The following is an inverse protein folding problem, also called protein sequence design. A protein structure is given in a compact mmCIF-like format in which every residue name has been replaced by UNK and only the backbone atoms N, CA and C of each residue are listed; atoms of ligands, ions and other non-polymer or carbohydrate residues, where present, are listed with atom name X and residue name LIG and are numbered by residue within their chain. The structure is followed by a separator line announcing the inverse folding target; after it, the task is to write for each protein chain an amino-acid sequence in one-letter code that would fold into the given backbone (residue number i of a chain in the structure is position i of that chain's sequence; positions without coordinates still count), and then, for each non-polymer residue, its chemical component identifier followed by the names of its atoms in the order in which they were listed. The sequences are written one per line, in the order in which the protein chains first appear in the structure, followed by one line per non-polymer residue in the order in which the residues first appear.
data_IF_968654340652
#
_entry.id   IF_968654340652
#
_cell.length_a   1.000
_cell.length_b   1.000
_cell.length_c   1.000
_cell.angle_alpha   90.00
_cell.angle_beta   90.00
_cell.angle_gamma   90.00
#
_symmetry.space_group_name_H-M   'P 1'
#
loop_
_entity.id
_entity.type
_entity.pdbx_description
1 polymer ?
#
# COMPACT_ATOMS: atom_id res chain seq x y z
N UNK A 1 28.60 -9.19 48.18
CA UNK A 1 27.10 -9.49 48.10
C UNK A 1 26.76 -8.64 47.07
N UNK A 2 26.61 -8.91 45.35
CA UNK A 2 26.75 -8.10 44.58
C UNK A 2 26.01 -8.16 43.85
N UNK A 3 25.04 -7.02 44.00
CA UNK A 3 23.59 -6.84 43.70
C UNK A 3 23.98 -6.51 42.04
N UNK A 4 23.85 -7.00 41.00
CA UNK A 4 23.42 -7.26 39.63
C UNK A 4 21.98 -7.44 39.74
N UNK A 5 20.94 -6.19 40.14
CA UNK A 5 19.47 -6.60 39.73
C UNK A 5 19.73 -6.53 38.01
N UNK A 6 18.82 -7.81 37.50
CA UNK A 6 18.80 -7.18 35.48
C UNK A 6 17.93 -6.24 35.75
N UNK A 7 18.39 -5.08 35.60
CA UNK A 7 17.63 -4.03 34.98
C UNK A 7 16.91 -4.44 34.21
N UNK A 8 15.97 -4.73 33.66
CA UNK A 8 14.69 -4.98 32.96
C UNK A 8 14.31 -3.80 32.01
N UNK A 9 14.82 -4.15 30.56
CA UNK A 9 15.01 -3.06 30.05
C UNK A 9 13.42 -2.17 29.77
N UNK A 10 13.87 -0.74 30.62
CA UNK A 10 12.65 -0.25 30.83
C UNK A 10 11.67 -0.11 29.22
N UNK A 11 10.85 0.16 29.24
CA UNK A 11 9.57 0.56 28.52
C UNK A 11 9.64 2.33 27.82
N UNK A 12 9.93 2.31 26.45
CA UNK A 12 10.19 3.56 26.61
C UNK A 12 8.94 4.56 26.22
N UNK A 13 9.20 5.64 26.14
CA UNK A 13 8.53 6.92 26.73
C UNK A 13 7.05 6.56 25.97
N UNK A 14 7.68 6.29 24.79
CA UNK A 14 6.02 6.42 23.67
C UNK A 14 5.57 4.53 23.52
N UNK A 15 6.08 3.76 23.98
CA UNK A 15 5.67 2.49 24.01
C UNK A 15 4.76 2.47 25.39
N UNK A 16 4.95 3.09 26.63
CA UNK A 16 4.02 3.56 27.83
C UNK A 16 2.47 4.35 27.10
N UNK A 17 2.77 5.00 26.19
CA UNK A 17 1.57 5.84 26.04
C UNK A 17 0.76 5.35 25.08
N UNK A 18 1.65 4.69 23.97
CA UNK A 18 0.90 4.52 22.56
C UNK A 18 1.58 2.39 22.31
N UNK A 19 1.12 1.70 22.85
CA UNK A 19 1.41 0.80 23.04
C UNK A 19 1.26 -0.14 21.37
N UNK A 20 2.12 -0.96 20.93
CA UNK A 20 2.22 -1.69 19.53
C UNK A 20 0.99 -2.14 19.22
N UNK A 21 -0.01 -2.78 19.77
CA UNK A 21 -1.44 -2.71 19.75
C UNK A 21 -2.49 -1.56 19.05
N UNK A 22 -2.29 -0.83 19.71
CA UNK A 22 -3.09 0.47 19.66
C UNK A 22 -2.09 1.19 18.23
N UNK A 23 -1.15 1.31 18.27
CA UNK A 23 -0.41 1.40 17.01
C UNK A 23 -0.66 1.22 15.82
N UNK A 24 -1.02 0.04 15.48
CA UNK A 24 -1.79 -0.76 14.64
C UNK A 24 -2.78 -0.01 13.91
N UNK A 25 -3.84 0.09 15.16
CA UNK A 25 -5.44 0.14 14.86
C UNK A 25 -5.50 1.29 14.56
N UNK A 26 -4.59 2.34 15.11
CA UNK A 26 -4.89 3.80 14.89
C UNK A 26 -4.47 4.12 13.03
N UNK A 27 -3.25 3.25 12.47
CA UNK A 27 -3.20 3.00 11.15
C UNK A 27 -4.16 2.82 10.43
N UNK A 28 -4.70 1.87 11.17
CA UNK A 28 -5.87 0.78 10.51
C UNK A 28 -6.66 2.22 10.01
N UNK A 29 -7.45 2.85 11.42
CA UNK A 29 -8.73 3.11 11.38
C UNK A 29 -8.43 4.77 10.54
N UNK A 30 -6.71 5.21 10.40
CA UNK A 30 -6.71 6.38 9.80
C UNK A 30 -6.79 6.02 7.81
N UNK A 31 -6.75 4.86 7.98
CA UNK A 31 -6.62 4.30 6.42
C UNK A 31 -8.12 4.34 5.61
N UNK A 32 -8.78 3.60 6.78
CA UNK A 32 -10.32 4.09 6.39
C UNK A 32 -10.94 5.47 6.45
N UNK A 33 -10.36 6.60 7.08
CA UNK A 33 -10.78 7.65 6.73
C UNK A 33 -10.26 8.60 5.62
N UNK A 34 -9.00 7.87 5.32
CA UNK A 34 -8.16 8.16 3.84
C UNK A 34 -8.67 7.93 3.10
N UNK A 35 -9.19 6.69 2.88
CA UNK A 35 -10.06 6.66 1.84
C UNK A 35 -11.12 7.22 1.64
N UNK A 36 -12.16 7.13 2.46
CA UNK A 36 -13.12 8.12 3.05
C UNK A 36 -13.22 9.48 2.12
N UNK A 37 -11.86 10.16 2.69
CA UNK A 37 -11.22 11.77 2.04
C UNK A 37 -11.19 11.34 0.65
N UNK A 38 -10.34 10.26 -0.14
CA UNK A 38 -10.42 10.03 -1.68
C UNK A 38 -11.92 10.20 -1.75
N UNK A 39 -12.75 9.28 -1.55
CA UNK A 39 -14.06 8.98 -2.59
C UNK A 39 -14.58 10.54 -2.47
N UNK A 40 -14.71 11.08 -1.34
CA UNK A 40 -15.32 12.78 -1.12
C UNK A 40 -15.05 13.61 -2.01
N UNK A 41 -13.51 14.26 -2.07
CA UNK A 41 -13.09 14.97 -2.49
C UNK A 41 -12.99 14.86 -4.27
N UNK A 42 -12.55 13.26 -4.76
CA UNK A 42 -13.13 12.93 -5.72
C UNK A 42 -14.27 12.85 -6.35
N UNK A 43 -15.17 12.67 -5.67
CA UNK A 43 -16.89 13.15 -5.63
C UNK A 43 -17.11 14.63 -6.35
N UNK A 44 -16.14 15.38 -5.27
CA UNK A 44 -16.82 16.80 -5.48
C UNK A 44 -16.37 17.26 -6.64
N UNK A 45 -14.92 17.09 -7.19
CA UNK A 45 -14.74 17.22 -8.44
C UNK A 45 -14.86 16.29 -9.63
N UNK A 46 -16.31 15.30 -9.90
CA UNK A 46 -17.13 15.11 -10.26
C UNK A 46 -16.40 13.65 -11.42
N UNK A 47 -15.25 13.11 -10.08
CA UNK A 47 -14.96 11.44 -10.61
C UNK A 47 -15.45 10.54 -10.12
N UNK A 48 -16.39 9.88 -10.71
CA UNK A 48 -17.04 8.63 -10.78
C UNK A 48 -16.35 7.47 -10.21
N UNK A 49 -15.41 7.36 -8.84
CA UNK A 49 -14.83 6.28 -8.72
C UNK A 49 -15.67 4.65 -8.60
N UNK A 50 -16.97 4.71 -7.77
CA UNK A 50 -17.53 3.36 -7.82
C UNK A 50 -17.74 2.74 -9.32
N UNK A 51 -17.83 3.39 -10.28
CA UNK A 51 -18.11 3.22 -11.75
C UNK A 51 -16.69 2.78 -12.17
N UNK A 52 -15.47 3.50 -11.91
CA UNK A 52 -13.86 2.80 -12.00
C UNK A 52 -13.61 1.41 -11.61
N UNK A 53 -13.86 1.35 -10.39
CA UNK A 53 -13.80 -0.04 -9.64
C UNK A 53 -15.08 -1.17 -9.23
N UNK A 54 -16.05 -0.31 -10.38
CA UNK A 54 -16.66 -1.50 -10.37
C UNK A 54 -17.70 -1.96 -9.53
N UNK A 55 -17.83 -0.70 -8.55
CA UNK A 55 -19.16 -0.79 -7.49
C UNK A 55 -20.38 -0.44 -7.57
N UNK A 56 -21.20 -1.16 -7.18
CA UNK A 56 -22.61 -1.07 -7.51
C UNK A 56 -23.19 0.46 -7.54
N UNK A 57 -23.38 1.21 -8.39
CA UNK A 57 -24.29 2.41 -8.43
C UNK A 57 -25.45 2.65 -7.04
N UNK A 58 -25.26 3.89 -6.77
CA UNK A 58 -26.86 3.80 -5.98
C UNK A 58 -27.87 3.76 -6.16
N UNK A 59 -28.54 2.92 -5.41
CA UNK A 59 -29.71 2.65 -5.88
C UNK A 59 -31.00 3.62 -6.00
N UNK A 60 -30.98 4.92 -5.45
CA UNK A 60 -31.73 6.29 -5.11
C UNK A 60 -30.69 7.45 -4.88
N UNK A 61 -31.56 8.26 -4.88
CA UNK A 61 -30.40 9.54 -4.57
C UNK A 61 -30.55 9.78 -3.19
N UNK A 62 -31.39 8.95 -2.69
CA UNK A 62 -31.34 9.40 -1.45
C UNK A 62 -30.98 8.55 -0.31
N UNK A 63 -30.63 7.67 -1.18
CA UNK A 63 -28.87 6.29 -0.53
C UNK A 63 -27.98 7.19 -0.21
N UNK A 64 -27.35 6.83 1.11
CA UNK A 64 -26.36 7.60 1.25
C UNK A 64 -25.12 7.22 0.53
N UNK A 65 -24.13 8.96 0.13
CA UNK A 65 -23.12 8.45 -0.90
C UNK A 65 -21.92 7.66 -0.37
N UNK A 66 -21.19 6.73 -1.10
CA UNK A 66 -20.02 6.05 -0.91
C UNK A 66 -19.02 6.73 0.42
N UNK A 67 -18.70 7.87 0.20
CA UNK A 67 -17.69 8.40 1.04
C UNK A 67 -18.14 8.61 2.51
N UNK A 68 -19.58 9.06 2.81
CA UNK A 68 -20.17 8.92 3.70
C UNK A 68 -20.67 7.70 4.58
N UNK A 69 -20.82 6.49 3.62
CA UNK A 69 -20.92 5.46 4.25
C UNK A 69 -19.29 4.78 4.50
N UNK A 70 -18.20 5.03 4.06
CA UNK A 70 -17.24 5.07 4.48
C UNK A 70 -16.94 5.80 5.91
N UNK A 71 -16.98 6.91 5.95
CA UNK A 71 -16.65 8.11 7.14
C UNK A 71 -17.50 7.65 8.26
N UNK A 72 -19.02 6.89 8.37
CA UNK A 72 -19.57 6.21 9.10
C UNK A 72 -19.08 4.56 9.50
N UNK A 73 -18.14 4.31 9.06
CA UNK A 73 -17.53 3.08 9.43
C UNK A 73 -16.38 3.70 9.77
N UNK A 74 -15.48 4.35 9.69
CA UNK A 74 -14.66 5.16 10.28
C UNK A 74 -15.01 5.56 11.92
N UNK A 75 -16.29 6.57 12.08
CA UNK A 75 -16.61 6.51 13.22
C UNK A 75 -16.77 5.71 13.86
N UNK A 76 -16.94 4.47 13.34
CA UNK A 76 -17.82 3.49 14.44
C UNK A 76 -16.16 2.63 14.88
N UNK A 77 -15.23 2.57 14.10
CA UNK A 77 -13.97 2.37 14.50
C UNK A 77 -12.89 3.01 15.29
N UNK A 78 -13.27 4.59 15.53
CA UNK A 78 -12.74 5.63 15.96
C UNK A 78 -13.25 5.74 17.38
N UNK A 79 -14.47 5.71 17.63
CA UNK A 79 -15.00 6.16 18.91
C UNK A 79 -14.91 4.94 20.05
N UNK A 80 -14.77 3.71 19.75
CA UNK A 80 -14.57 2.90 20.58
C UNK A 80 -12.75 2.47 21.06
N UNK A 81 -11.84 2.95 19.77
CA UNK A 81 -10.65 3.39 19.52
C UNK A 81 -10.21 4.42 20.80
N UNK A 82 -10.93 5.47 20.67
CA UNK A 82 -10.77 6.85 21.11
C UNK A 82 -11.03 6.44 23.05
N UNK A 83 -12.46 5.71 23.53
CA UNK A 83 -12.63 5.33 24.37
C UNK A 83 -11.93 4.33 25.56
N UNK A 84 -11.52 3.20 24.37
CA UNK A 84 -9.89 2.41 24.89
C UNK A 84 -8.85 2.96 24.97
N UNK A 85 -8.19 3.90 24.45
CA UNK A 85 -7.24 4.59 24.81
C UNK A 85 -7.42 5.56 25.65
N UNK A 86 -8.24 6.26 26.21
CA UNK A 86 -8.51 7.17 27.00
C UNK A 86 -8.78 6.21 28.20
N UNK A 87 -9.31 5.29 28.32
CA UNK A 87 -9.21 4.61 29.65
C UNK A 87 -8.11 4.07 29.77
N UNK A 88 -7.07 3.28 29.01
CA UNK A 88 -5.93 2.73 29.39
C UNK A 88 -5.30 4.10 29.69
N UNK A 89 -4.76 5.31 29.32
CA UNK A 89 -4.12 6.23 29.51
C UNK A 89 -4.41 6.64 31.31
N UNK A 90 -6.14 6.74 31.53
CA UNK A 90 -6.56 6.83 32.60
C UNK A 90 -6.30 6.30 33.78
N UNK A 91 -5.92 4.48 33.30
CA UNK A 91 -5.58 3.48 34.51
C UNK A 91 -4.04 3.07 34.65
N UNK A 92 -3.48 3.45 32.84
CA UNK A 92 -1.84 3.27 33.55
C UNK A 92 -1.62 4.48 33.83
N UNK A 93 -1.83 5.62 33.68
CA UNK A 93 -0.78 6.48 33.83
C UNK A 93 0.89 6.87 33.41
N UNK A 94 0.99 5.83 31.88
CA UNK A 94 2.48 5.50 31.37
C UNK A 94 2.85 4.95 32.31
N UNK A 95 3.00 4.25 33.69
CA UNK A 95 3.47 3.27 34.34
C UNK A 95 3.41 1.61 33.33
N UNK A 96 5.14 1.53 33.48
CA UNK A 96 5.11 0.45 32.58
C UNK A 96 4.63 -0.68 33.47
N UNK A 97 4.65 -1.23 34.78
CA UNK A 97 4.01 -2.36 35.24
C UNK A 97 2.19 -2.12 34.55
N UNK A 98 1.82 -1.30 35.01
CA UNK A 98 0.24 -1.01 34.38
C UNK A 98 0.36 -1.25 33.15
N UNK A 99 0.72 -0.68 32.22
CA UNK A 99 0.93 -0.51 30.81
C UNK A 99 0.65 -2.18 30.23
N UNK A 100 1.50 -3.44 31.46
CA UNK A 100 1.55 -5.00 30.67
C UNK A 100 0.57 -5.40 31.23
N UNK A 101 -0.28 -4.76 32.71
CA UNK A 101 -0.65 -6.11 33.72
C UNK A 101 -2.29 -5.48 32.62
N UNK A 102 -2.53 -4.03 31.71
CA UNK A 102 -3.80 -4.07 31.22
C UNK A 102 -3.60 -4.53 29.60
N UNK A 103 -2.77 -5.05 29.21
CA UNK A 103 -3.10 -5.29 27.61
C UNK A 103 -4.00 -6.35 27.28
N UNK A 104 -4.95 -6.47 28.04
CA UNK A 104 -6.20 -6.47 27.63
C UNK A 104 -7.25 -5.51 26.91
N UNK A 105 -7.10 -4.61 27.23
CA UNK A 105 -7.60 -3.01 26.86
C UNK A 105 -7.47 -3.36 25.15
N UNK A 106 -5.94 -3.31 24.90
CA UNK A 106 -5.31 -2.82 23.28
C UNK A 106 -6.04 -3.94 22.45
N UNK A 107 -5.97 -5.35 22.95
CA UNK A 107 -6.13 -6.70 22.67
C UNK A 107 -7.45 -7.18 22.35
N UNK A 108 -8.24 -6.28 23.63
CA UNK A 108 -10.13 -6.28 22.80
C UNK A 108 -10.43 -5.16 22.00
N UNK A 109 -9.64 -4.03 22.23
CA UNK A 109 -10.31 -3.19 20.67
C UNK A 109 -9.91 -3.77 19.31
N UNK A 110 -8.04 -4.43 19.27
CA UNK A 110 -8.33 -5.34 18.08
C UNK A 110 -9.24 -6.12 17.65
N UNK A 111 -9.45 -6.90 18.69
CA UNK A 111 -10.36 -7.62 17.93
C UNK A 111 -11.78 -7.30 17.70
N UNK A 112 -12.41 -6.07 18.39
CA UNK A 112 -13.45 -5.54 18.30
C UNK A 112 -13.26 -5.20 16.92
N UNK A 113 -12.25 -4.59 16.13
CA UNK A 113 -12.08 -3.85 15.20
C UNK A 113 -11.98 -4.40 14.09
N UNK A 114 -11.37 -5.77 14.31
CA UNK A 114 -11.43 -7.36 12.81
C UNK A 114 -12.98 -7.53 13.09
N UNK A 115 -13.85 -7.78 14.38
CA UNK A 115 -14.94 -8.24 14.26
C UNK A 115 -16.12 -7.14 13.68
N UNK A 116 -15.58 -6.11 13.95
CA UNK A 116 -16.34 -5.03 12.98
C UNK A 116 -15.94 -5.07 11.45
N UNK A 117 -14.88 -5.53 10.95
CA UNK A 117 -14.68 -5.13 9.47
C UNK A 117 -15.17 -6.91 8.74
N UNK A 118 -14.82 -8.16 9.57
CA UNK A 118 -15.42 -9.38 9.33
C UNK A 118 -16.67 -9.65 9.54
N UNK A 119 -18.05 -9.35 10.50
CA UNK A 119 -19.13 -9.69 10.98
C UNK A 119 -19.91 -8.70 9.95
N UNK A 120 -20.72 -9.24 9.20
CA UNK A 120 -21.87 -8.79 8.53
C UNK A 120 -23.04 -7.95 9.40
N UNK A 121 -22.82 -7.21 10.12
CA UNK A 121 -23.77 -6.35 10.90
C UNK A 121 -24.78 -5.71 9.76
N UNK A 122 -25.72 -5.78 9.89
CA UNK A 122 -26.82 -5.29 8.66
C UNK A 122 -27.25 -3.97 8.83
N UNK A 123 -26.81 -3.24 10.03
CA UNK A 123 -27.07 -1.07 9.96
C UNK A 123 -26.01 -0.73 9.25
N UNK A 124 -24.76 -1.64 9.02
CA UNK A 124 -23.54 -0.89 8.62
C UNK A 124 -22.70 -1.32 7.72
N UNK A 125 -23.04 -0.54 6.36
CA UNK A 125 -22.64 -0.85 4.82
C UNK A 125 -22.17 -2.54 4.97
N UNK A 126 -23.28 -3.25 4.61
CA UNK A 126 -22.91 -4.58 4.41
C UNK A 126 -22.60 -4.62 3.14
N UNK A 127 -22.61 -4.19 2.04
CA UNK A 127 -22.59 -4.38 0.52
C UNK A 127 -20.61 -3.86 0.60
N UNK A 128 -20.09 -2.87 1.04
CA UNK A 128 -18.84 -2.44 1.18
C UNK A 128 -18.03 -3.49 1.81
N UNK A 129 -18.57 -3.81 2.85
CA UNK A 129 -17.33 -4.71 3.72
C UNK A 129 -17.41 -6.39 3.08
N UNK A 130 -18.66 -7.15 2.68
CA UNK A 130 -18.16 -7.95 1.44
C UNK A 130 -18.04 -8.00 0.43
N UNK A 131 -17.70 -6.44 -0.50
CA UNK A 131 -16.85 -6.55 -1.48
C UNK A 131 -15.28 -6.14 -1.06
N UNK A 132 -15.11 -5.38 -0.19
CA UNK A 132 -14.00 -5.22 0.71
C UNK A 132 -13.37 -6.82 1.16
N UNK A 133 -13.63 -7.79 1.50
CA UNK A 133 -13.81 -9.00 2.11
C UNK A 133 -13.24 -10.18 0.82
N UNK A 134 -13.97 -9.72 -0.45
CA UNK A 134 -14.16 -10.74 -1.36
C UNK A 134 -12.81 -9.95 -2.48
N UNK A 135 -12.85 -8.77 -2.37
CA UNK A 135 -11.13 -8.46 -2.86
C UNK A 135 -10.29 -8.84 -2.21
N UNK A 136 -9.98 -8.62 -1.01
CA UNK A 136 -8.91 -9.07 -0.39
C UNK A 136 -8.97 -10.47 -0.40
N UNK A 137 -9.59 -11.92 0.21
CA UNK A 137 -9.80 -12.68 -0.33
C UNK A 137 -9.14 -12.96 -1.93
N UNK A 138 -9.77 -12.67 -2.62
CA UNK A 138 -9.38 -12.53 -4.20
C UNK A 138 -8.19 -12.24 -5.06
N UNK A 139 -7.18 -11.23 -4.32
CA UNK A 139 -5.65 -10.06 -4.58
C UNK A 139 -4.89 -11.36 -3.76
N UNK A 140 -5.10 -11.71 -2.27
CA UNK A 140 -4.55 -12.58 -1.91
C UNK A 140 -4.52 -14.10 -2.25
N UNK A 141 -5.66 -15.00 -2.36
CA UNK A 141 -5.40 -16.29 -2.81
C UNK A 141 -5.06 -16.49 -4.44
N UNK A 142 -5.18 -15.69 -5.11
CA UNK A 142 -5.30 -16.86 -6.60
C UNK A 142 -6.02 -15.53 -8.00
N UNK A 143 -6.51 -15.02 -7.51
CA UNK A 143 -7.63 -13.65 -8.76
C UNK A 143 -6.80 -12.59 -8.96
N UNK A 144 -7.04 -12.29 -10.13
CA UNK A 144 -7.12 -11.05 -10.38
C UNK A 144 -8.28 -11.02 -11.13
N UNK A 145 -9.62 -9.54 -10.83
CA UNK A 145 -10.53 -9.80 -12.02
C UNK A 145 -9.66 -9.49 -13.01
N UNK A 146 -10.94 -9.64 -14.04
CA UNK A 146 -10.42 -9.14 -15.64
C UNK A 146 -11.03 -7.14 -15.78
N UNK A 147 -10.30 -7.06 -16.68
CA UNK A 147 -10.37 -5.25 -16.85
C UNK A 147 -11.89 -5.03 -16.56
N UNK A 148 -12.68 -5.99 -17.29
CA UNK A 148 -14.83 -5.74 -16.80
C UNK A 148 -14.94 -5.61 -15.99
N UNK A 149 -14.41 -6.87 -14.76
CA UNK A 149 -14.82 -7.56 -13.67
C UNK A 149 -14.20 -6.54 -12.60
N UNK A 150 -13.63 -5.07 -12.43
CA UNK A 150 -13.08 -4.00 -11.61
C UNK A 150 -11.73 -4.41 -11.29
N UNK A 151 -10.75 -5.15 -12.08
CA UNK A 151 -9.15 -5.05 -11.78
C UNK A 151 -8.86 -3.95 -11.52
N UNK A 152 -9.16 -2.81 -11.33
CA UNK A 152 -8.73 -1.34 -11.52
C UNK A 152 -8.59 -1.38 -9.55
N UNK A 153 -9.78 -1.98 -9.08
CA UNK A 153 -9.89 -1.93 -7.96
C UNK A 153 -9.29 -2.87 -7.03
N UNK A 154 -8.84 -4.04 -7.65
CA UNK A 154 -7.64 -5.10 -7.40
C UNK A 154 -6.68 -4.77 -7.72
N UNK A 155 -6.07 -3.92 -7.95
CA UNK A 155 -4.57 -3.17 -8.52
C UNK A 155 -4.62 -2.24 -7.19
N UNK A 156 -5.21 -1.02 -6.64
CA UNK A 156 -6.00 -0.28 -5.67
C UNK A 156 -5.45 -0.83 -4.28
N UNK A 157 -6.58 -1.91 -4.52
CA UNK A 157 -5.98 -2.11 -2.68
C UNK A 157 -4.75 -3.22 -2.72
N UNK A 158 -4.18 -4.03 -3.73
CA UNK A 158 -3.05 -4.38 -3.39
C UNK A 158 -1.74 -3.80 -3.59
N UNK A 159 -2.06 -2.85 -4.33
CA UNK A 159 -0.83 -1.48 -4.08
C UNK A 159 -1.29 -0.77 -2.67
N UNK A 160 -2.26 -0.48 -2.25
CA UNK A 160 -2.50 0.23 -0.60
C UNK A 160 -2.47 -1.21 0.23
N UNK A 161 -1.91 -2.47 0.60
CA UNK A 161 -1.39 -3.17 0.87
C UNK A 161 0.05 -3.21 1.33
N UNK A 162 0.82 -2.93 0.07
CA UNK A 162 2.27 -2.84 -0.14
C UNK A 162 2.60 -1.62 1.11
N UNK A 163 1.64 -0.50 1.09
CA UNK A 163 1.90 0.49 2.06
C UNK A 163 1.90 -0.20 3.96
N UNK A 164 0.82 -0.74 4.26
CA UNK A 164 0.41 -1.50 5.17
C UNK A 164 1.98 -2.74 5.40
N UNK A 165 2.53 -2.80 4.49
CA UNK A 165 3.47 -4.50 5.09
C UNK A 165 3.99 -4.33 6.41
N UNK A 166 4.54 -3.14 6.71
CA UNK A 166 5.08 -3.30 7.90
C UNK A 166 3.79 -3.19 8.94
N UNK A 167 2.88 -2.53 9.00
CA UNK A 167 1.83 -2.40 10.11
C UNK A 167 1.38 -4.13 10.48
N UNK A 168 1.15 -4.63 8.69
CA UNK A 168 0.73 -6.16 8.88
C UNK A 168 2.02 -7.16 9.49
N UNK A 169 2.98 -6.59 9.80
CA UNK A 169 4.37 -7.50 10.51
C UNK A 169 4.45 -6.88 11.69
N UNK A 170 3.86 -5.89 12.12
CA UNK A 170 3.46 -5.38 13.48
C UNK A 170 2.08 -5.64 13.90
N UNK A 171 1.47 -6.10 13.54
CA UNK A 171 -0.62 -6.92 13.33
C UNK A 171 0.04 -8.38 13.95
N UNK A 172 1.06 -9.03 13.18
CA UNK A 172 1.61 -10.39 13.67
C UNK A 172 2.34 -10.24 14.67
N UNK A 173 3.60 -9.45 15.26
CA UNK A 173 4.16 -9.62 16.54
C UNK A 173 3.20 -9.44 17.20
N UNK A 174 2.46 -8.65 17.27
CA UNK A 174 1.05 -7.87 18.54
C UNK A 174 0.35 -9.48 18.91
N UNK A 175 -0.19 -10.22 17.56
CA UNK A 175 -0.72 -11.58 17.68
C UNK A 175 0.26 -12.46 18.52
N UNK A 176 1.65 -12.64 18.02
CA UNK A 176 1.96 -13.43 18.57
C UNK A 176 2.67 -13.44 20.19
N UNK A 177 2.72 -12.10 20.39
CA UNK A 177 2.78 -11.57 21.82
C UNK A 177 1.98 -12.04 22.66
N UNK A 178 0.46 -11.53 21.99
CA UNK A 178 -1.05 -11.64 22.93
C UNK A 178 -0.89 -13.28 22.90
N UNK A 179 -0.69 -14.42 22.04
CA UNK A 179 -0.66 -15.77 22.45
C UNK A 179 0.57 -16.15 22.85
N UNK A 180 1.42 -15.71 23.65
CA UNK A 180 2.26 -15.99 24.07
C UNK A 180 2.60 -16.04 25.85
N UNK A 181 2.53 -17.24 26.40
CA UNK A 181 2.53 -17.89 27.33
C UNK A 181 3.73 -16.48 28.65
N UNK A 182 4.69 -16.04 28.09
CA UNK A 182 5.70 -15.62 28.45
C UNK A 182 5.68 -13.98 28.01
N UNK A 183 5.48 -13.42 27.57
CA UNK A 183 5.46 -12.08 26.38
C UNK A 183 3.86 -11.31 26.66
N UNK A 184 4.09 -10.33 26.65
CA UNK A 184 3.14 -9.36 26.38
C UNK A 184 3.02 -8.37 25.61
N UNK A 185 1.57 -8.23 25.15
CA UNK A 185 1.71 -7.19 23.56
C UNK A 185 1.86 -5.83 23.93
N UNK A 186 1.89 -5.35 24.95
CA UNK A 186 2.19 -4.08 25.66
C UNK A 186 3.03 -3.64 25.80
N UNK A 187 3.93 -4.65 26.34
CA UNK A 187 5.78 -4.17 26.08
C UNK A 187 6.38 -4.87 25.61
N UNK A 188 7.96 -4.15 25.33
CA UNK A 188 8.53 -4.32 24.60
C UNK A 188 8.36 -5.22 22.84
N UNK A 189 8.31 -4.61 21.72
CA UNK A 189 8.01 -5.77 20.41
C UNK A 189 8.88 -6.38 19.83
N UNK A 190 8.47 -7.69 20.27
CA UNK A 190 9.53 -9.04 19.86
C UNK A 190 9.62 -9.31 18.33
N UNK A 191 10.39 -8.54 17.65
CA UNK A 191 10.81 -8.90 16.27
C UNK A 191 10.84 -9.94 15.81
N UNK A 192 11.52 -10.98 16.49
CA UNK A 192 11.69 -12.42 16.57
C UNK A 192 10.24 -13.03 16.83
N UNK A 193 9.39 -12.78 17.36
CA UNK A 193 7.93 -13.75 18.06
C UNK A 193 8.00 -14.50 16.89
N UNK A 194 8.15 -15.72 16.92
CA UNK A 194 7.41 -17.33 16.21
C UNK A 194 8.30 -17.22 15.51
N UNK A 195 9.83 -16.31 15.40
CA UNK A 195 11.32 -16.73 14.28
C UNK A 195 11.28 -15.83 13.83
N UNK A 196 12.65 -16.10 12.94
CA UNK A 196 13.20 -14.89 12.34
C UNK A 196 12.71 -14.94 10.60
N UNK A 197 12.14 -16.23 10.65
CA UNK A 197 11.27 -16.25 9.07
C UNK A 197 10.49 -15.58 8.88
N UNK A 198 8.96 -15.39 10.02
CA UNK A 198 7.71 -15.17 9.76
C UNK A 198 7.48 -13.91 9.63
N UNK A 199 8.07 -12.89 10.44
CA UNK A 199 7.87 -11.57 10.28
C UNK A 199 8.86 -11.07 8.83
N UNK A 200 9.66 -11.40 8.13
CA UNK A 200 9.86 -10.65 6.85
C UNK A 200 8.88 -11.07 6.01
N UNK A 201 8.63 -12.89 6.30
CA UNK A 201 7.70 -13.63 5.70
C UNK A 201 6.25 -12.35 4.77
N UNK A 202 6.01 -12.09 6.79
CA UNK A 202 4.75 -11.22 6.24
C UNK A 202 4.79 -10.33 5.64
N UNK A 203 5.85 -8.99 5.88
CA UNK A 203 5.90 -8.13 5.06
C UNK A 203 6.46 -8.19 3.55
N UNK A 204 6.55 -9.16 3.41
CA UNK A 204 7.01 -9.90 2.21
C UNK A 204 5.71 -9.89 0.86
N UNK A 205 4.50 -10.48 1.89
CA UNK A 205 3.49 -10.94 1.20
C UNK A 205 2.37 -9.81 0.03
N UNK A 206 2.30 -8.92 0.66
CA UNK A 206 1.68 -7.56 -0.03
C UNK A 206 2.76 -7.25 -1.75
N UNK A 207 3.97 -7.37 -1.28
CA UNK A 207 4.74 -7.45 -3.03
C UNK A 207 4.96 -9.01 -3.55
N UNK A 208 4.69 -9.70 -3.17
CA UNK A 208 4.68 -11.01 -3.75
C UNK A 208 2.63 -11.51 -4.17
N UNK A 209 1.66 -10.80 -3.74
CA UNK A 209 0.72 -10.53 -4.22
C UNK A 209 0.47 -9.68 -5.95
N UNK A 210 1.65 -8.63 -5.53
CA UNK A 210 1.79 -7.82 -6.73
C UNK A 210 2.66 -8.29 -8.02
N UNK A 211 3.47 -8.83 -7.16
CA UNK A 211 4.21 -9.45 -8.25
C UNK A 211 3.46 -10.65 -9.52
N UNK A 212 2.82 -11.55 -8.33
CA UNK A 212 1.59 -12.53 -9.04
C UNK A 212 0.56 -11.77 -9.58
N UNK A 213 0.09 -10.73 -9.29
CA UNK A 213 -1.03 -10.11 -10.38
C UNK A 213 -0.13 -10.11 -11.58
N UNK A 214 0.75 -9.79 -11.63
CA UNK A 214 1.70 -8.53 -12.93
C UNK A 214 2.09 -9.77 -13.74
N UNK A 215 1.96 -10.70 -13.08
CA UNK A 215 2.77 -12.35 -13.58
C UNK A 215 1.86 -12.85 -14.78
N UNK A 216 0.73 -13.01 -13.89
CA UNK A 216 -0.72 -13.58 -14.52
C UNK A 216 -1.24 -12.64 -15.79
N UNK A 217 -1.10 -11.29 -15.11
CA UNK A 217 -1.64 -10.47 -16.69
C UNK A 217 -0.46 -10.48 -17.72
N UNK A 218 0.80 -10.67 -17.58
CA UNK A 218 1.60 -11.25 -18.37
C UNK A 218 1.21 -12.92 -19.03
N UNK A 219 1.04 -13.24 -18.59
CA UNK A 219 0.56 -14.80 -19.36
C UNK A 219 -0.73 -14.57 -20.33
N UNK A 220 -1.62 -13.56 -19.71
CA UNK A 220 -2.86 -13.32 -20.30
C UNK A 220 -2.74 -12.37 -21.36
N UNK A 221 -1.84 -11.29 -21.90
CA UNK A 221 -1.62 -10.89 -22.88
C UNK A 221 -1.01 -11.93 -23.74
N UNK A 222 0.64 -12.71 -23.30
CA UNK A 222 0.85 -13.61 -24.03
C UNK A 222 0.19 -14.78 -24.67
N UNK A 223 -1.00 -14.91 -24.08
CA UNK A 223 -1.94 -16.30 -24.58
C UNK A 223 -3.07 -15.27 -25.47
N UNK A 224 -3.56 -14.55 -25.16
CA UNK A 224 -4.08 -13.63 -25.70
C UNK A 224 -3.66 -13.43 -27.65
N UNK A 225 -1.77 -12.64 -27.54
CA UNK A 225 -1.18 -12.70 -28.57
C UNK A 225 -1.20 -14.30 -29.13
N UNK A 226 -0.76 -14.81 -28.93
CA UNK A 226 -1.13 -16.25 -29.48
C UNK A 226 -2.05 -16.87 -30.36
N UNK A 227 -3.35 -16.72 -29.15
CA UNK A 227 -4.77 -17.26 -30.21
C UNK A 227 -5.07 -15.97 -31.25
N UNK A 228 -4.79 -15.23 -31.29
CA UNK A 228 -5.01 -13.97 -32.46
C UNK A 228 -4.05 -14.14 -33.50
N UNK A 229 -2.64 -14.63 -32.88
CA UNK A 229 -1.54 -14.70 -34.22
C UNK A 229 -0.82 -13.14 -34.38
N UNK A 230 -1.33 -12.42 -34.06
CA UNK A 230 -1.24 -10.65 -33.87
C UNK A 230 -0.59 -10.23 -32.62
N UNK A 231 0.20 -9.25 -32.08
CA UNK A 231 0.69 -8.26 -31.19
C UNK A 231 -1.13 -7.85 -30.70
N UNK A 232 -1.62 -7.80 -29.96
CA UNK A 232 -2.81 -7.06 -29.59
C UNK A 232 -2.71 -5.85 -29.34
N UNK A 233 -3.91 -4.65 -29.03
CA UNK A 233 -3.72 -3.36 -28.45
C UNK A 233 -2.86 -2.92 -26.98
N UNK A 234 -2.99 -4.41 -26.36
CA UNK A 234 -1.71 -4.26 -25.01
C UNK A 234 -0.56 -4.24 -24.97
N UNK A 235 0.14 -4.69 -26.52
CA UNK A 235 1.47 -4.69 -27.11
C UNK A 235 1.55 -5.96 -26.56
N UNK A 236 3.25 -6.42 -26.37
CA UNK A 236 3.57 -7.73 -26.34
C UNK A 236 3.43 -8.41 -24.83
N UNK A 237 2.91 -7.67 -23.69
CA UNK A 237 2.93 -7.68 -21.93
C UNK A 237 4.14 -6.47 -21.61
N UNK A 238 5.13 -6.48 -22.15
CA UNK A 238 6.26 -6.10 -21.64
C UNK A 238 6.11 -5.07 -20.62
N UNK A 239 5.05 -4.21 -20.33
CA UNK A 239 5.00 -3.55 -18.97
C UNK A 239 4.20 -4.30 -18.21
N UNK A 240 3.38 -5.31 -17.93
CA UNK A 240 3.40 -6.41 -16.83
C UNK A 240 5.02 -7.03 -16.64
N UNK A 241 5.72 -7.17 -17.07
CA UNK A 241 7.09 -7.98 -16.64
C UNK A 241 7.89 -7.18 -15.51
N UNK A 242 7.68 -5.56 -16.55
CA UNK A 242 8.11 -4.31 -15.86
C UNK A 242 7.92 -4.00 -14.48
N UNK A 243 6.57 -3.98 -14.19
CA UNK A 243 5.27 -4.10 -12.96
C UNK A 243 6.44 -5.35 -11.91
N UNK A 244 6.01 -6.36 -12.63
CA UNK A 244 6.92 -7.52 -11.74
C UNK A 244 8.12 -7.38 -11.09
N UNK A 245 9.08 -6.76 -12.03
CA UNK A 245 10.34 -6.73 -11.48
C UNK A 245 10.48 -5.74 -10.57
N UNK A 246 9.77 -4.01 -10.94
CA UNK A 246 9.20 -3.31 -9.58
C UNK A 246 8.84 -4.16 -8.63
N UNK A 247 7.86 -4.45 -8.14
CA UNK A 247 7.26 -5.58 -6.79
C UNK A 247 8.46 -6.79 -6.57
N UNK A 248 9.10 -7.05 -7.27
CA UNK A 248 10.22 -8.23 -6.76
C UNK A 248 11.48 -7.97 -6.42
N UNK A 249 11.89 -6.54 -7.04
CA UNK A 249 12.59 -5.24 -6.09
C UNK A 249 12.76 -5.15 -4.48
N UNK A 250 11.25 -5.08 -4.11
CA UNK A 250 11.36 -5.24 -2.51
C UNK A 250 11.70 -6.78 -1.66
N UNK A 251 12.01 -7.52 -2.85
CA UNK A 251 12.31 -8.91 -1.62
C UNK A 251 14.00 -8.81 -1.21
N UNK A 252 15.09 -8.54 -1.90
CA UNK A 252 16.15 -8.39 -1.58
C UNK A 252 16.51 -6.71 -0.75
N UNK A 253 15.84 -6.00 -0.49
CA UNK A 253 15.56 -5.01 0.80
C UNK A 253 14.95 -6.02 1.65
N UNK A 254 14.17 -6.85 1.87
CA UNK A 254 13.12 -7.74 2.98
C UNK A 254 13.87 -8.38 3.47
N UNK A 255 14.88 -9.07 2.69
CA UNK A 255 15.74 -10.59 3.15
C UNK A 255 17.35 -9.75 3.90
N UNK A 256 17.69 -8.78 3.20
CA UNK A 256 19.05 -8.03 3.62
C UNK A 256 19.06 -7.48 4.94
N UNK A 257 17.41 -6.83 4.98
CA UNK A 257 16.85 -6.39 6.25
C UNK A 257 17.16 -7.87 7.56
N UNK A 258 16.71 -8.87 6.85
CA UNK A 258 16.33 -9.85 8.11
C UNK A 258 17.58 -10.45 8.29
N UNK A 259 18.39 -10.53 6.90
CA UNK A 259 19.56 -11.11 7.71
C UNK A 259 20.76 -9.96 8.57
N UNK A 260 20.69 -8.98 8.56
CA UNK A 260 21.47 -8.05 9.31
C UNK A 260 20.77 -7.67 10.50
N UNK A 261 19.59 -8.29 10.99
CA UNK A 261 19.18 -8.33 12.63
C UNK A 261 19.84 -9.50 12.83
N UNK A 262 20.20 -10.34 12.33
CA UNK A 262 20.36 -12.13 12.67
C UNK A 262 22.26 -12.28 12.33
N UNK A 263 22.49 -11.14 11.89
CA UNK A 263 24.12 -11.16 11.46
C UNK A 263 24.82 -12.03 12.79
N UNK A 264 25.77 -13.03 12.22
CA UNK A 264 26.51 -13.54 13.02
C UNK A 264 27.77 -13.65 12.50
N UNK A 265 29.23 -12.89 12.49
CA UNK A 265 30.43 -12.96 11.56
C UNK A 265 30.82 -14.58 11.93
N UNK A 266 30.50 -15.20 12.51
CA UNK A 266 31.19 -16.56 12.77
C UNK A 266 30.36 -17.39 11.15
N UNK A 267 28.97 -17.24 10.86
CA UNK A 267 28.39 -17.89 9.90
C UNK A 267 28.49 -17.15 8.44
N UNK A 268 28.17 -15.76 8.55
CA UNK A 268 28.55 -14.99 7.81
C UNK A 268 29.97 -14.81 6.73
N UNK A 269 30.09 -15.62 5.57
CA UNK A 269 31.26 -15.00 4.87
C UNK A 269 31.38 -13.56 4.27
N UNK A 270 29.99 -12.54 4.65
CA UNK A 270 30.49 -11.24 4.46
C UNK A 270 30.57 -10.56 5.50
N UNK A 271 31.60 -9.43 5.43
CA UNK A 271 31.44 -8.30 6.82
C UNK A 271 30.03 -7.97 6.42
N UNK A 272 29.61 -7.19 7.62
CA UNK A 272 28.33 -6.52 8.40
C UNK A 272 28.04 -5.40 6.89
N UNK A 273 29.01 -4.62 6.86
CA UNK A 273 29.74 -3.38 6.05
C UNK A 273 29.28 -4.10 4.80
N UNK A 274 29.95 -4.75 4.24
CA UNK A 274 29.19 -5.15 3.04
C UNK A 274 28.11 -5.54 2.97
N UNK A 275 27.33 -6.37 3.49
CA UNK A 275 25.85 -6.84 3.83
C UNK A 275 24.79 -5.52 3.98
N UNK A 276 25.44 -4.17 4.62
CA UNK A 276 24.73 -2.91 4.55
C UNK A 276 24.72 -2.40 3.35
N UNK A 277 25.96 -2.27 2.75
CA UNK A 277 25.87 -1.74 1.01
C UNK A 277 25.39 -2.39 0.25
N UNK A 278 25.15 -3.46 0.34
CA UNK A 278 23.78 -4.60 -0.73
C UNK A 278 22.60 -4.35 -0.56
N UNK A 279 22.37 -4.03 0.94
CA UNK A 279 21.29 -3.72 1.47
C UNK A 279 20.48 -2.25 1.05
N UNK A 280 21.52 -1.08 0.85
CA UNK A 280 21.82 0.16 0.64
C UNK A 280 21.50 0.32 -0.84
N UNK A 281 22.53 -0.66 -1.56
CA UNK A 281 22.00 -0.95 -2.80
C UNK A 281 20.40 -1.36 -3.49
N UNK A 282 19.96 -2.08 -3.14
CA UNK A 282 18.69 -2.81 -3.17
C UNK A 282 17.78 -1.58 -2.77
N UNK A 283 17.77 -0.89 -1.36
CA UNK A 283 17.00 0.20 -1.47
C UNK A 283 16.99 1.36 -2.32
N UNK A 284 18.30 1.34 -2.95
CA UNK A 284 17.80 2.60 -3.87
C UNK A 284 17.43 1.80 -5.21
N UNK A 285 17.77 0.76 -5.86
CA UNK A 285 17.27 0.48 -6.64
C UNK A 285 16.01 -0.05 -6.64
N UNK A 286 14.98 -0.34 -5.73
CA UNK A 286 13.84 -0.43 -5.54
C UNK A 286 13.25 1.35 -5.22
N UNK A 287 13.66 1.83 -4.79
CA UNK A 287 13.20 3.05 -4.50
C UNK A 287 13.00 4.39 -5.83
N UNK A 288 14.53 4.20 -6.59
CA UNK A 288 14.17 5.15 -7.67
C UNK A 288 13.07 4.05 -8.96
N UNK A 289 13.30 3.00 -8.79
CA UNK A 289 12.80 1.98 -9.97
C UNK A 289 11.19 2.10 -9.33
N UNK A 290 10.79 2.13 -8.55
CA UNK A 290 9.30 2.96 -7.98
C UNK A 290 8.80 4.02 -7.44
N UNK A 291 10.05 5.19 -7.69
CA UNK A 291 9.53 6.22 -7.72
C UNK A 291 9.33 6.97 -9.49
N UNK A 292 9.82 5.84 -10.23
CA UNK A 292 10.06 5.99 -12.04
C UNK A 292 8.75 5.43 -12.10
N UNK A 293 8.26 4.50 -11.27
CA UNK A 293 7.14 3.81 -11.81
C UNK A 293 5.63 5.09 -11.51
N UNK A 294 5.43 5.40 -10.32
CA UNK A 294 4.50 6.38 -9.55
C UNK A 294 4.27 7.29 -10.79
N UNK A 295 5.26 7.80 -10.65
CA UNK A 295 5.46 9.37 -11.85
C UNK A 295 5.39 8.64 -13.49
N UNK A 296 5.92 7.91 -13.79
CA UNK A 296 5.65 7.90 -15.74
C UNK A 296 4.74 6.71 -15.78
N UNK A 297 4.50 5.67 -15.00
CA UNK A 297 3.26 4.96 -14.87
C UNK A 297 1.98 5.08 -14.36
N UNK A 298 2.19 4.96 -13.28
CA UNK A 298 0.74 5.57 -12.39
C UNK A 298 -0.32 6.97 -12.68
N UNK A 299 0.43 8.06 -12.73
CA UNK A 299 0.40 9.08 -12.79
C UNK A 299 0.45 9.87 -14.15
N UNK A 300 1.02 8.68 -15.17
CA UNK A 300 0.85 8.85 -16.56
C UNK A 300 1.46 10.61 -17.08
N UNK A 301 2.54 10.51 -16.18
CA UNK A 301 3.47 11.94 -16.20
C UNK A 301 4.09 11.99 -17.50
N UNK A 302 4.37 12.90 -18.21
CA UNK A 302 5.54 13.61 -19.28
C UNK A 302 6.94 13.59 -18.12
N UNK A 303 7.48 13.72 -17.32
CA UNK A 303 8.54 13.89 -16.83
C UNK A 303 10.29 13.05 -17.22
N UNK A 304 9.60 11.71 -17.67
CA UNK A 304 10.46 10.56 -18.02
C UNK A 304 10.71 10.52 -19.80
N UNK A 305 9.41 11.25 -20.07
CA UNK A 305 9.39 10.67 -21.63
C UNK A 305 10.05 11.99 -22.81
N UNK A 306 9.98 11.94 -23.90
CA UNK A 306 10.28 12.56 -24.80
C UNK A 306 9.30 13.83 -25.14
N UNK A 307 7.95 14.24 -24.40
CA UNK A 307 7.33 14.47 -24.44
C UNK A 307 7.01 15.33 -23.46
N UNK A 308 8.21 15.46 -22.67
CA UNK A 308 8.44 16.22 -21.53
C UNK A 308 8.63 18.02 -21.54
N UNK A 309 8.96 18.10 -22.56
CA UNK A 309 9.16 19.84 -23.52
C UNK A 309 8.39 19.98 -24.30
N UNK A 310 7.30 19.53 -24.48
CA UNK A 310 5.60 19.55 -25.48
C UNK A 310 5.00 20.66 -25.33
N UNK A 311 5.04 21.98 -25.86
CA UNK A 311 4.65 23.29 -25.89
C UNK A 311 2.93 23.21 -25.21
N UNK A 312 2.28 22.08 -25.79
CA UNK A 312 1.06 21.91 -25.16
C UNK A 312 0.28 22.27 -24.26
N UNK A 313 1.31 21.35 -23.09
CA UNK A 313 1.07 21.60 -21.29
C UNK A 313 2.67 21.79 -21.00
N UNK A 314 2.37 21.93 -19.41
CA UNK A 314 3.29 22.15 -18.85
C UNK A 314 4.31 21.23 -18.62
N UNK A 315 5.26 21.63 -18.49
CA UNK A 315 7.11 20.70 -18.36
C UNK A 315 6.32 19.31 -17.19
N UNK A 316 6.65 18.65 -18.16
CA UNK A 316 6.70 16.95 -17.64
C UNK A 316 5.49 16.76 -17.05
N UNK A 317 4.36 17.36 -17.57
CA UNK A 317 2.98 17.00 -17.17
C UNK A 317 2.07 16.44 -17.98
N UNK A 318 1.34 15.90 -17.84
CA UNK A 318 0.78 15.50 -19.26
C UNK A 318 -0.65 16.56 -19.18
N UNK A 319 -1.44 16.07 -20.62
CA UNK A 319 -2.39 17.17 -21.05
C UNK A 319 -3.52 17.55 -20.65
N UNK A 320 -4.00 16.27 -20.66
CA UNK A 320 -5.80 16.50 -19.65
C UNK A 320 -5.70 16.08 -17.83
N UNK A 321 -5.89 17.02 -17.31
CA UNK A 321 -5.95 17.03 -16.10
C UNK A 321 -7.13 17.60 -15.69
N UNK A 322 -7.57 16.95 -14.62
CA UNK A 322 -8.47 17.03 -13.31
C UNK A 322 -8.53 18.02 -12.29
N UNK A 323 -7.41 18.09 -11.70
CA UNK A 323 -6.66 18.97 -10.34
C UNK A 323 -6.25 20.11 -11.33
N UNK A 324 -6.83 21.28 -11.17
CA UNK A 324 -6.69 22.54 -11.80
C UNK A 324 -4.84 23.48 -11.41
N UNK A 325 -4.80 23.44 -10.60
CA UNK A 325 -3.50 23.56 -9.44
C UNK A 325 -2.49 23.11 -10.31
N UNK A 326 -2.05 22.86 -11.54
CA UNK A 326 -0.57 22.62 -11.80
C UNK A 326 0.41 22.25 -10.40
N UNK A 327 0.63 23.24 -9.73
CA UNK A 327 1.06 22.94 -8.44
C UNK A 327 1.05 21.74 -7.74
N UNK A 328 -0.04 20.72 -7.56
CA UNK A 328 -0.48 19.71 -6.92
C UNK A 328 0.63 18.53 -7.58
N UNK A 329 0.04 18.77 -8.77
CA UNK A 329 1.40 17.77 -9.40
C UNK A 329 2.73 17.76 -9.22
N UNK A 330 3.53 19.07 -9.43
CA UNK A 330 4.91 19.31 -9.00
C UNK A 330 5.08 18.74 -7.53
N UNK A 331 4.11 19.04 -6.32
CA UNK A 331 4.40 18.87 -5.03
C UNK A 331 4.09 17.51 -4.94
N UNK A 332 3.45 16.89 -5.26
CA UNK A 332 3.24 14.95 -5.33
C UNK A 332 4.32 14.02 -5.63
N UNK A 333 4.89 14.93 -6.83
CA UNK A 333 6.12 14.27 -6.94
C UNK A 333 7.34 14.74 -6.20
N UNK A 334 7.38 15.65 -5.95
CA UNK A 334 8.54 16.04 -4.86
C UNK A 334 8.10 15.32 -3.41
N UNK A 335 7.25 15.35 -3.26
CA UNK A 335 6.72 14.52 -1.52
C UNK A 335 7.15 13.04 -1.92
N UNK A 336 6.85 12.51 -2.96
CA UNK A 336 6.75 10.66 -3.55
C UNK A 336 8.17 10.53 -3.13
N UNK A 337 9.29 11.30 -4.04
CA UNK A 337 10.17 11.23 -3.49
C UNK A 337 11.22 11.02 -2.39
N UNK A 338 10.87 12.03 -1.95
CA UNK A 338 11.58 12.25 -0.25
C UNK A 338 10.44 10.72 0.88
N UNK A 339 9.11 10.92 0.25
CA UNK A 339 8.32 9.91 1.44
C UNK A 339 9.01 8.18 1.00
N UNK A 340 9.11 7.94 -0.32
CA UNK A 340 9.61 6.68 -0.58
C UNK A 340 11.29 6.23 0.33
N UNK A 341 12.07 7.30 0.04
CA UNK A 341 13.12 7.03 0.97
C UNK A 341 12.74 6.03 2.53
N UNK A 342 11.83 7.16 3.09
CA UNK A 342 11.39 6.16 4.06
C UNK A 342 11.10 5.43 4.42
N UNK A 343 10.16 4.09 3.23
CA UNK A 343 9.87 2.89 3.01
C UNK A 343 11.54 2.07 3.63
N UNK A 344 12.46 2.29 2.74
CA UNK A 344 13.41 1.80 3.09
C UNK A 344 14.26 1.84 4.60
N UNK A 345 14.01 2.94 5.01
CA UNK A 345 14.75 3.68 6.34
C UNK A 345 14.21 2.74 7.22
N UNK A 346 12.77 2.57 7.17
CA UNK A 346 12.28 1.69 8.33
C UNK A 346 12.59 0.18 8.73
N UNK A 347 13.11 -0.11 7.66
CA UNK A 347 13.53 -1.57 7.40
C UNK A 347 14.57 -2.22 8.09
N UNK A 348 15.23 -1.46 7.97
CA UNK A 348 16.98 -0.97 8.47
C UNK A 348 17.09 -1.69 9.77
N UNK A 349 18.11 -2.26 10.16
CA UNK A 349 18.33 -2.57 11.35
C UNK A 349 18.80 -2.00 12.34
N UNK A 350 20.10 -1.33 11.76
CA UNK A 350 20.59 -0.54 12.32
C UNK A 350 19.90 0.47 13.22
N UNK A 351 18.15 0.84 12.83
CA UNK A 351 17.81 2.00 13.29
C UNK A 351 17.11 0.93 14.85
N UNK A 352 16.73 -0.67 14.60
CA UNK A 352 16.61 -1.00 15.83
C UNK A 352 17.86 -0.77 16.60
N UNK A 353 18.92 -0.82 16.68
CA UNK A 353 19.84 0.28 17.66
C UNK A 353 19.92 0.83 18.14
N UNK A 354 19.59 2.23 17.47
CA UNK A 354 18.86 3.47 17.96
C UNK A 354 17.53 3.30 18.66
N UNK A 355 17.35 2.56 19.52
CA UNK A 355 16.11 2.20 19.87
C UNK A 355 15.43 2.87 20.69
N UNK A 356 15.71 4.32 21.17
CA UNK A 356 14.90 5.17 21.90
C UNK A 356 13.85 5.75 21.10
N UNK A 357 13.72 5.82 19.94
CA UNK A 357 11.97 6.16 18.97
C UNK A 357 11.73 5.05 18.25
N UNK A 358 10.83 4.16 18.92
CA UNK A 358 9.87 3.49 18.91
C UNK A 358 8.65 4.10 18.10
N UNK A 359 8.49 5.58 18.42
CA UNK A 359 7.80 6.59 18.05
C UNK A 359 8.41 7.20 16.45
N UNK A 360 9.44 6.69 16.08
CA UNK A 360 9.91 6.93 14.85
C UNK A 360 9.99 6.13 13.57
N UNK A 361 9.52 5.27 14.05
CA UNK A 361 9.08 4.10 13.52
C UNK A 361 7.46 4.46 13.46
N UNK A 362 6.58 4.23 14.12
CA UNK A 362 5.43 4.97 14.11
C UNK A 362 5.35 6.02 13.04
N UNK A 363 5.87 6.81 12.92
CA UNK A 363 5.74 7.96 12.06
C UNK A 363 6.28 7.83 10.45
N UNK A 364 7.30 7.15 10.01
CA UNK A 364 7.23 6.03 8.94
C UNK A 364 6.15 5.43 8.55
N UNK A 365 5.68 4.44 9.59
CA UNK A 365 4.59 3.91 9.23
C UNK A 365 3.36 4.88 8.41
N UNK A 366 3.30 6.01 8.96
CA UNK A 366 2.31 7.26 9.11
C UNK A 366 2.36 7.85 7.72
N UNK A 367 3.67 7.81 7.73
CA UNK A 367 3.93 8.98 6.48
C UNK A 367 4.22 7.75 5.31
N UNK A 368 4.19 6.93 5.10
CA UNK A 368 3.99 5.32 3.79
C UNK A 368 2.57 5.61 3.81
N UNK A 369 1.78 5.48 4.82
CA UNK A 369 0.28 5.11 4.32
C UNK A 369 -0.36 6.61 3.94
N UNK A 370 0.14 7.97 4.14
CA UNK A 370 0.14 9.31 4.04
C UNK A 370 0.53 9.20 2.06
N UNK A 371 1.75 8.64 2.07
CA UNK A 371 1.84 8.82 0.80
C UNK A 371 0.78 8.19 -0.03
N UNK A 372 0.89 6.95 0.08
CA UNK A 372 -0.67 5.76 -0.79
C UNK A 372 -1.46 6.93 -0.94
N UNK A 373 -2.34 7.52 0.31
CA UNK A 373 -3.08 8.57 0.49
C UNK A 373 -3.35 9.54 -0.85
N UNK A 374 -2.20 9.98 -0.69
CA UNK A 374 -1.89 11.31 -1.58
C UNK A 374 -1.78 10.25 -2.94
N UNK A 375 -1.34 9.25 -3.30
CA UNK A 375 -1.20 8.06 -4.53
C UNK A 375 -2.26 8.53 -5.20
N UNK A 376 -3.44 8.01 -4.02
CA UNK A 376 -4.27 7.46 -5.01
C UNK A 376 -5.43 8.42 -5.54
N UNK A 377 -4.85 9.38 -5.10
CA UNK A 377 -6.23 10.72 -5.53
C UNK A 377 -5.40 10.34 -7.30
N UNK A 378 -4.28 11.13 -7.55
CA UNK A 378 -3.25 11.12 -8.90
C UNK A 378 -3.81 9.48 -9.67
N UNK A 379 -3.88 8.67 -9.14
CA UNK A 379 -3.77 7.03 -10.14
C UNK A 379 -5.55 7.29 -10.26
N UNK A 380 -5.99 7.49 -9.14
CA UNK A 380 -7.86 7.42 -9.69
C UNK A 380 -7.84 8.55 -11.02
N UNK A 381 -7.58 9.63 -10.72
CA UNK A 381 -7.71 10.70 -11.61
C UNK A 381 -7.05 10.10 -13.11
N UNK A 382 -5.75 9.59 -13.04
CA UNK A 382 -4.90 8.79 -14.19
C UNK A 382 -6.15 8.07 -15.08
N UNK A 383 -6.32 7.04 -14.30
CA UNK A 383 -7.25 5.99 -14.98
C UNK A 383 -9.05 6.66 -15.79
N UNK A 384 -9.05 7.47 -14.61
CA UNK A 384 -10.69 8.62 -15.17
C UNK A 384 -10.19 8.88 -16.23
N UNK A 385 -8.82 9.49 -16.53
CA UNK A 385 -8.77 10.25 -17.87
C UNK A 385 -8.82 9.63 -18.87
N UNK A 386 -8.19 7.79 -18.61
CA UNK A 386 -7.98 6.70 -19.40
C UNK A 386 -8.98 6.43 -19.98
N UNK A 387 -10.20 6.17 -19.21
CA UNK A 387 -11.54 5.56 -19.39
C UNK A 387 -12.21 6.61 -20.55
N UNK A 388 -12.00 8.19 -20.51
CA UNK A 388 -13.60 8.83 -20.77
C UNK A 388 -12.53 9.27 -22.43
N UNK A 389 -10.87 9.29 -22.42
CA UNK A 389 -10.55 9.69 -23.92
C UNK A 389 -10.51 8.40 -24.80
N UNK A 390 -11.11 7.21 -24.68
CA UNK A 390 -10.86 5.97 -25.35
C UNK A 390 -9.20 5.57 -24.92
N UNK A 391 -8.40 4.65 -25.54
CA UNK A 391 -7.13 4.19 -25.37
C UNK A 391 -6.40 5.67 -25.82
N UNK A 392 -5.42 6.11 -25.05
CA UNK A 392 -4.42 6.97 -25.24
C UNK A 392 -3.88 6.58 -26.83
N UNK A 393 -3.03 7.98 -27.36
CA UNK A 393 -2.63 7.95 -28.70
C UNK A 393 -1.30 6.64 -28.19
N UNK A 394 -0.54 6.89 -27.49
CA UNK A 394 0.82 6.33 -27.12
C UNK A 394 0.38 4.82 -26.79
N UNK A 395 -0.68 4.28 -26.37
CA UNK A 395 -1.56 2.77 -26.27
C UNK A 395 -1.69 2.25 -28.28
N UNK A 396 -1.27 3.11 -28.70
CA UNK A 396 -1.35 3.24 -30.13
C UNK A 396 -0.11 3.17 -31.04
N UNK A 397 0.62 3.44 -30.42
CA UNK A 397 2.45 2.80 -30.71
C UNK A 397 2.91 1.97 -31.02
N UNK A 398 2.15 0.99 -32.13
CA UNK A 398 2.52 0.03 -33.26
C UNK A 398 1.07 -0.49 -34.08
N UNK A 399 0.68 0.40 -34.80
CA UNK A 399 -0.20 -0.70 -35.29
C UNK A 399 -0.49 0.14 -36.93
N UNK A 400 -0.46 1.76 -36.75
CA UNK A 400 -0.96 2.70 -38.44
C UNK A 400 0.89 2.93 -39.00
N UNK A 401 0.83 2.09 -39.75
CA UNK A 401 1.59 1.76 -41.02
C UNK A 401 1.28 0.29 -41.89
N UNK A 402 -0.30 0.88 -41.95
CA UNK A 402 -0.54 0.56 -43.46
C UNK A 402 -2.00 0.92 -43.99
N UNK A 403 -0.97 2.79 -43.74
CA UNK A 403 -2.75 3.31 -45.21
C UNK A 403 -2.02 2.79 -46.07
N UNK A 404 -3.39 2.42 -47.03
CA UNK A 404 -3.89 2.56 -48.95
C UNK A 404 -2.86 2.83 -49.33
N UNK A 405 -2.73 1.32 -49.76
CA UNK A 405 -3.15 1.16 -51.85
C UNK A 405 -4.31 1.14 -51.83
N UNK A 406 -5.37 2.43 -52.79
CA UNK A 406 -6.74 2.00 -52.57
C UNK A 406 -7.01 1.11 -53.88
N UNK A 407 -7.73 0.38 -53.86
CA UNK A 407 -8.12 -0.03 -55.12
C UNK A 407 -9.53 0.41 -55.70
N UNK A 408 -10.35 0.41 -56.87
CA UNK A 408 -11.20 0.70 -57.28
C UNK A 408 -12.25 2.51 -56.81
N UNK A 409 -12.14 3.17 -58.15
CA UNK A 409 -13.26 3.60 -58.66
C UNK A 409 -12.99 2.44 -59.93
N UNK A 410 -14.29 1.81 -60.23
CA UNK A 410 -14.93 1.44 -61.38
C UNK A 410 -15.62 2.42 -61.81
N UNK A 411 -15.27 3.22 -62.89
CA UNK A 411 -16.31 4.27 -63.72
C UNK A 411 -16.43 3.42 -65.17
N UNK A 412 -17.64 2.98 -65.29
CA UNK A 412 -18.86 2.51 -66.50
C UNK A 412 -20.15 3.97 -66.39
N UNK A 413 -19.65 4.91 -67.53
CA UNK A 413 -20.69 5.30 -68.31
C UNK A 413 -20.09 6.46 -69.17
#
# INVERSE_FOLDING_TARGET
MDGDAHVEPELDSFTRWLPLPYRVAVIIVLGVWAWGANLHYLFLIRIDVPSLIKYPGRPSATHPPHHLSTYRLAALLTIPLLISLFLFWTITHGDPARVVDWEALPNLYLVVMVLCVVLPWHSLSRSGRFRFMATLKRISVGGIAEAQDGKFGDILMADALTSYAKVLGDLFVTLCMMFSSSRHSTGKPERSCGGAFWVPFIISIPSLIRLRQCLIEFLRVRRSNARSGSIGPHGWGGQHLANALKYSSAFPVIILSALQRGYDPASFGMSEAGLFRLWLAAVLANSFYSFYWDVAKDWDLTLFSSERSNPEHPWGLRRQRWFHAKQMYYTVVVVDFFLRCTWSIKLSPHLDHFNDLEGGIFVMQLMEVFRRWVWIFFRVETEWTRNNRGPAPDDILLGDFHHQNGHKFDDED
#
